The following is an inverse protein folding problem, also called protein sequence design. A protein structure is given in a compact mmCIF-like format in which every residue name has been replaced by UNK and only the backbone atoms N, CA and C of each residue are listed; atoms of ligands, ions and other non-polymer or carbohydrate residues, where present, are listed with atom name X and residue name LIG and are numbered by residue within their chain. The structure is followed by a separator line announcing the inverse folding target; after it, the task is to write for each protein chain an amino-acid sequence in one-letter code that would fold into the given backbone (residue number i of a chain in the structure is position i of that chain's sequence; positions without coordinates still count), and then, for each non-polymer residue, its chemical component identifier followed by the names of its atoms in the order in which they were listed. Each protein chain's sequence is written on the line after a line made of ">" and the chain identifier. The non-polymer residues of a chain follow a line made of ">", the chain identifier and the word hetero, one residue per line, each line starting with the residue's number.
data_IF_204381733380
#
_entry.id   IF_204381733380
#
_cell.length_a   1.000
_cell.length_b   1.000
_cell.length_c   1.000
_cell.angle_alpha   90.00
_cell.angle_beta   90.00
_cell.angle_gamma   90.00
#
_symmetry.space_group_name_H-M   'P 1'
#
loop_
_entity.id
_entity.type
_entity.pdbx_description
1 polymer ?
#
# COMPACT_ATOMS: atom_id res chain seq x y z
N UNK A 1 -4.65 -4.77 -10.34
CA UNK A 1 -3.35 -5.40 -8.71
C UNK A 1 -3.43 -4.48 -7.71
N UNK A 2 -3.79 -4.77 -6.37
CA UNK A 2 -4.23 -3.60 -5.24
C UNK A 2 -2.43 -3.52 -4.88
N UNK A 3 -1.47 -4.00 -5.20
CA UNK A 3 -0.01 -4.10 -4.71
C UNK A 3 0.90 -4.36 -5.94
N UNK A 4 2.05 -3.84 -6.15
CA UNK A 4 3.18 -4.17 -7.13
C UNK A 4 4.41 -3.63 -6.66
N UNK A 5 5.48 -4.25 -6.67
CA UNK A 5 6.80 -3.96 -6.16
C UNK A 5 7.44 -2.58 -7.38
N UNK A 6 7.58 -1.25 -6.56
CA UNK A 6 8.51 -0.51 -7.51
C UNK A 6 9.93 -0.48 -7.01
N UNK A 7 10.35 -1.16 -7.81
CA UNK A 7 12.05 -0.92 -7.81
C UNK A 7 12.28 0.23 -8.27
N UNK A 8 12.95 1.12 -7.42
CA UNK A 8 13.34 2.67 -7.58
C UNK A 8 14.98 2.37 -8.69
N UNK A 9 15.20 1.69 -8.32
CA UNK A 9 16.66 1.52 -9.31
C UNK A 9 16.20 1.52 -10.08
N UNK A 10 15.78 0.45 -11.19
CA UNK A 10 15.42 0.00 -12.02
C UNK A 10 14.73 1.45 -12.74
N UNK A 11 13.62 2.01 -11.96
CA UNK A 11 12.96 2.77 -12.54
C UNK A 11 13.72 4.24 -13.12
N UNK A 12 14.84 4.49 -11.92
CA UNK A 12 15.53 5.62 -12.38
C UNK A 12 16.36 5.40 -13.28
N UNK A 13 16.91 4.09 -13.55
CA UNK A 13 17.89 3.74 -14.53
C UNK A 13 17.28 3.93 -15.86
N UNK A 14 16.18 3.51 -16.06
CA UNK A 14 15.25 3.86 -17.34
C UNK A 14 14.92 5.06 -17.43
N UNK A 15 14.69 5.97 -16.58
CA UNK A 15 14.00 6.81 -16.92
C UNK A 15 14.94 8.36 -16.49
N UNK A 16 16.59 7.99 -16.72
CA UNK A 16 17.17 9.12 -16.37
C UNK A 16 16.73 10.34 -17.59
N UNK A 17 17.08 9.91 -18.87
CA UNK A 17 16.93 10.76 -19.72
C UNK A 17 15.62 11.64 -20.12
N UNK A 18 14.84 10.85 -19.38
CA UNK A 18 13.10 11.68 -19.10
C UNK A 18 12.93 13.18 -18.08
N UNK A 19 12.70 13.97 -18.97
CA UNK A 19 12.38 15.48 -18.27
C UNK A 19 11.10 15.11 -16.95
N UNK A 20 11.03 16.03 -15.58
CA UNK A 20 10.28 15.35 -14.59
C UNK A 20 8.92 15.27 -15.06
N UNK A 21 8.38 15.81 -16.48
CA UNK A 21 6.65 15.80 -17.13
C UNK A 21 6.60 14.75 -17.30
N UNK A 22 7.74 13.69 -18.44
CA UNK A 22 7.52 12.66 -18.93
C UNK A 22 7.81 11.38 -17.83
N UNK A 23 8.50 11.66 -16.49
CA UNK A 23 8.67 10.97 -15.73
C UNK A 23 7.32 10.51 -14.72
N UNK A 24 6.55 11.67 -14.45
CA UNK A 24 6.01 11.59 -13.83
C UNK A 24 4.59 11.13 -14.90
N UNK A 25 4.40 11.09 -16.30
CA UNK A 25 3.37 10.82 -16.97
C UNK A 25 3.41 9.11 -17.05
N UNK A 26 4.78 8.74 -17.33
CA UNK A 26 5.01 7.22 -17.23
C UNK A 26 4.86 6.87 -15.98
N UNK A 27 4.90 7.47 -15.29
CA UNK A 27 4.80 6.91 -13.87
C UNK A 27 3.00 6.49 -13.24
N UNK A 28 2.36 7.58 -13.80
CA UNK A 28 1.03 7.24 -14.24
C UNK A 28 0.63 6.74 -15.02
N UNK A 29 1.11 6.17 -16.07
CA UNK A 29 0.62 4.66 -17.16
C UNK A 29 1.15 3.90 -16.34
N UNK A 30 2.03 3.39 -16.01
CA UNK A 30 2.15 2.54 -15.10
C UNK A 30 0.85 2.00 -13.89
N UNK A 31 1.06 3.15 -13.17
CA UNK A 31 -0.22 3.32 -12.24
C UNK A 31 -1.37 2.27 -13.07
N UNK A 32 -1.70 3.01 -13.92
CA UNK A 32 -2.95 2.90 -14.76
C UNK A 32 -2.72 1.57 -14.98
N UNK A 33 -1.82 1.16 -15.59
CA UNK A 33 -1.88 -0.26 -16.12
C UNK A 33 -2.16 -1.18 -14.93
N UNK A 34 -1.32 -1.32 -13.86
CA UNK A 34 -1.51 -1.88 -12.84
C UNK A 34 -2.35 -1.94 -12.10
N UNK A 35 -3.30 -0.98 -11.77
CA UNK A 35 -4.69 -0.89 -11.10
C UNK A 35 -6.06 -1.69 -12.44
N UNK A 36 -5.91 -1.38 -13.50
CA UNK A 36 -6.68 -2.44 -14.52
C UNK A 36 -6.01 -3.65 -15.29
N UNK A 37 -4.69 -3.70 -15.24
CA UNK A 37 -4.17 -4.96 -15.34
C UNK A 37 -4.61 -5.43 -16.63
N UNK A 38 -4.46 -4.25 -17.51
CA UNK A 38 -4.85 -4.45 -19.09
C UNK A 38 -3.94 -3.36 -19.94
N UNK A 39 -3.92 -3.68 -21.05
CA UNK A 39 -3.11 -2.58 -22.03
C UNK A 39 -3.83 -1.37 -22.01
N UNK A 40 -3.35 -0.75 -22.16
CA UNK A 40 -4.07 0.78 -22.59
C UNK A 40 -4.56 1.05 -23.33
N UNK A 41 -5.86 1.41 -23.45
CA UNK A 41 -7.00 1.96 -24.67
C UNK A 41 -6.34 2.97 -25.32
N UNK A 42 -5.94 2.57 -26.76
CA UNK A 42 -5.52 3.84 -27.87
C UNK A 42 -6.80 3.79 -28.79
N UNK A 43 -8.06 3.61 -28.54
CA UNK A 43 -8.87 3.79 -29.64
C UNK A 43 -9.61 5.35 -29.51
N UNK A 44 -8.90 6.12 -28.64
CA UNK A 44 -9.27 7.29 -28.23
C UNK A 44 -7.79 8.07 -27.35
N UNK A 45 -7.26 8.75 -27.98
CA UNK A 45 -5.60 9.74 -27.42
C UNK A 45 -6.45 10.57 -26.61
N UNK A 46 -7.49 11.63 -27.07
CA UNK A 46 -7.68 12.81 -25.95
C UNK A 46 -8.81 12.27 -24.52
N UNK A 47 -9.27 11.18 -24.81
CA UNK A 47 -10.19 10.70 -23.56
C UNK A 47 -8.51 10.22 -22.88
N UNK A 48 -7.74 9.79 -23.26
CA UNK A 48 -6.46 8.85 -22.32
C UNK A 48 -6.11 10.30 -21.59
N UNK A 49 -5.37 11.27 -23.07
CA UNK A 49 -4.57 11.98 -21.90
C UNK A 49 -5.29 13.32 -21.12
N UNK A 50 -7.30 12.92 -21.11
CA UNK A 50 -8.12 14.02 -20.06
C UNK A 50 -7.31 12.88 -18.64
N UNK A 51 -7.49 11.75 -18.78
CA UNK A 51 -7.58 10.77 -17.35
C UNK A 51 -5.78 10.69 -17.52
N UNK A 52 -5.07 11.12 -17.95
CA UNK A 52 -3.66 11.45 -17.35
C UNK A 52 -3.38 12.77 -17.06
N UNK A 53 -4.36 13.85 -16.93
CA UNK A 53 -4.50 14.98 -16.52
C UNK A 53 -3.83 16.00 -17.39
N UNK A 54 -3.04 15.60 -18.95
CA UNK A 54 -2.30 16.28 -19.81
C UNK A 54 -3.48 16.80 -20.53
N UNK A 55 -3.07 18.28 -19.86
CA UNK A 55 -3.77 19.28 -20.97
C UNK A 55 -3.77 20.50 -22.30
N UNK A 56 -2.29 20.76 -21.64
CA UNK A 56 -1.36 21.44 -22.56
C UNK A 56 -0.60 20.41 -23.51
N UNK A 57 -0.21 21.33 -24.63
CA UNK A 57 0.38 20.61 -26.13
C UNK A 57 1.49 20.18 -25.27
N UNK A 58 2.02 20.72 -24.90
CA UNK A 58 3.62 20.12 -23.83
C UNK A 58 3.10 18.70 -23.36
N UNK A 59 2.35 18.50 -22.37
CA UNK A 59 1.93 17.57 -21.86
C UNK A 59 1.34 16.45 -22.76
N UNK A 60 0.95 16.34 -23.70
CA UNK A 60 0.00 15.81 -24.91
C UNK A 60 1.37 15.15 -25.68
N UNK A 61 2.31 15.81 -25.96
CA UNK A 61 3.35 15.66 -26.55
C UNK A 61 4.54 14.77 -25.82
N UNK A 62 4.74 15.25 -24.71
CA UNK A 62 5.20 14.60 -23.65
C UNK A 62 5.10 12.20 -23.59
N UNK A 63 3.45 13.18 -23.21
CA UNK A 63 2.32 11.59 -23.59
C UNK A 63 2.92 10.93 -24.61
N UNK A 64 2.94 11.16 -25.92
CA UNK A 64 3.23 10.48 -26.81
C UNK A 64 4.38 9.80 -26.93
N UNK A 65 5.32 10.72 -26.69
CA UNK A 65 7.14 10.33 -26.48
C UNK A 65 6.79 9.30 -25.68
N UNK A 66 6.14 9.25 -24.16
CA UNK A 66 6.61 8.14 -23.33
C UNK A 66 5.61 6.97 -24.00
N UNK A 67 4.81 7.08 -24.71
CA UNK A 67 3.89 5.61 -25.47
C UNK A 67 5.14 5.17 -26.30
N UNK A 68 5.64 6.08 -27.30
CA UNK A 68 6.25 5.31 -28.70
C UNK A 68 7.63 4.83 -27.74
N UNK A 69 8.32 5.20 -27.08
CA UNK A 69 9.91 4.99 -26.07
C UNK A 69 9.04 3.52 -25.20
N UNK A 70 8.12 3.56 -24.28
CA UNK A 70 8.00 2.74 -23.42
C UNK A 70 6.85 1.30 -23.68
N UNK A 71 6.41 1.52 -24.57
CA UNK A 71 4.84 0.84 -24.97
C UNK A 71 4.95 0.27 -26.07
N UNK A 72 4.35 -0.71 -26.64
CA UNK A 72 3.98 -0.96 -28.04
C UNK A 72 2.76 -1.39 -28.47
N UNK A 73 2.26 -0.61 -29.33
CA UNK A 73 0.70 -0.29 -29.89
C UNK A 73 0.62 -1.72 -30.76
N UNK A 74 -0.52 -2.33 -30.21
CA UNK A 74 -0.85 -3.32 -30.73
C UNK A 74 -2.36 -3.75 -30.60
N UNK A 75 -2.95 -4.13 -31.40
CA UNK A 75 -4.54 -4.38 -31.48
C UNK A 75 -5.56 -3.35 -30.92
N UNK A 76 -4.76 -2.00 -31.56
CA UNK A 76 -5.43 -0.74 -30.87
C UNK A 76 -4.90 -0.41 -29.19
N UNK A 77 -4.61 -1.12 -28.97
CA UNK A 77 -4.24 -1.33 -26.89
C UNK A 77 -2.19 -1.06 -27.44
N UNK A 78 -1.73 0.32 -25.78
CA UNK A 78 -0.54 -0.24 -25.58
C UNK A 78 -0.29 -0.83 -24.82
N UNK A 79 1.41 -1.62 -24.77
CA UNK A 79 1.01 -2.48 -24.01
C UNK A 79 2.62 -2.21 -23.23
N UNK A 80 3.13 -3.14 -22.27
CA UNK A 80 3.75 -2.56 -21.75
C UNK A 80 4.73 -4.21 -21.39
N UNK A 81 5.67 -4.70 -21.77
CA UNK A 81 6.18 -6.07 -21.64
C UNK A 81 6.25 -6.20 -19.92
N UNK A 82 6.79 -5.18 -19.79
CA UNK A 82 7.43 -5.09 -18.10
C UNK A 82 5.80 -5.20 -16.99
N UNK A 83 5.22 -4.69 -17.40
CA UNK A 83 3.90 -5.06 -16.97
C UNK A 83 3.30 -6.14 -17.42
N UNK A 84 3.05 -6.57 -18.30
CA UNK A 84 2.53 -7.94 -18.77
C UNK A 84 3.22 -9.07 -18.09
N UNK A 85 4.59 -9.21 -18.06
CA UNK A 85 4.89 -10.34 -17.44
C UNK A 85 5.03 -10.33 -15.49
N UNK A 86 5.08 -9.06 -15.34
CA UNK A 86 4.82 -8.80 -13.36
C UNK A 86 3.08 -9.65 -13.40
N UNK A 87 2.28 -8.92 -14.71
CA UNK A 87 0.65 -9.37 -14.33
C UNK A 87 0.57 -10.66 -13.99
N UNK A 88 1.14 -11.62 -15.31
CA UNK A 88 1.26 -12.67 -15.48
C UNK A 88 1.46 -13.86 -14.38
N UNK A 89 3.33 -13.57 -13.97
CA UNK A 89 3.08 -13.69 -12.55
C UNK A 89 2.69 -13.55 -11.37
N UNK A 90 1.80 -12.84 -11.02
CA UNK A 90 0.96 -12.57 -10.36
C UNK A 90 -0.37 -13.40 -10.10
N UNK A 91 -1.38 -13.42 -11.32
CA UNK A 91 -1.74 -14.23 -11.63
C UNK A 91 -1.36 -16.05 -11.41
N UNK A 92 -0.24 -16.37 -11.75
CA UNK A 92 0.33 -17.34 -11.50
C UNK A 92 0.08 -18.14 -10.71
N UNK A 93 0.99 -17.10 -9.48
CA UNK A 93 1.45 -17.34 -8.10
C UNK A 93 -0.27 -17.41 -7.20
N UNK A 94 -1.31 -16.41 -7.55
CA UNK A 94 -2.92 -16.78 -6.89
C UNK A 94 -3.28 -17.64 -7.27
N UNK A 95 -3.49 -18.24 -8.63
CA UNK A 95 -3.87 -19.65 -9.23
C UNK A 95 -3.42 -20.83 -8.41
N UNK A 96 -2.01 -20.82 -8.32
CA UNK A 96 -1.06 -22.03 -7.69
C UNK A 96 -1.92 -21.97 -6.46
N UNK A 97 -1.53 -20.79 -5.49
CA UNK A 97 -2.32 -21.09 -3.93
C UNK A 97 -3.33 -21.36 -3.83
N UNK A 98 -4.48 -20.64 -4.97
CA UNK A 98 -5.86 -21.38 -4.61
C UNK A 98 -6.47 -22.93 -5.20
N UNK A 99 -5.09 -23.23 -6.29
CA UNK A 99 -5.39 -24.75 -6.34
C UNK A 99 -5.08 -26.06 -5.15
N UNK A 100 -3.80 -25.75 -4.52
CA UNK A 100 -3.32 -26.23 -3.16
C UNK A 100 -4.14 -25.98 -2.21
N UNK A 101 -4.59 -25.03 -1.99
CA UNK A 101 -5.56 -24.34 -0.99
C UNK A 101 -6.72 -25.59 -1.07
N UNK A 102 -7.44 -25.42 -2.12
CA UNK A 102 -8.61 -26.93 -2.39
C UNK A 102 -8.09 -27.80 -2.48
N UNK A 103 -7.22 -28.51 -2.68
CA UNK A 103 -6.73 -29.51 -2.61
C UNK A 103 -6.60 -30.11 -1.22
N UNK A 104 -5.87 -28.94 -0.49
CA UNK A 104 -6.00 -29.14 0.87
C UNK A 104 -6.93 -29.23 1.66
N UNK A 105 -7.73 -28.97 1.78
CA UNK A 105 -9.11 -28.62 1.95
C UNK A 105 -9.75 -29.92 1.58
N UNK A 106 -9.75 -30.54 0.16
CA UNK A 106 -11.04 -31.77 -0.31
C UNK A 106 -9.88 -33.13 0.22
N UNK A 107 -8.65 -33.00 0.98
CA UNK A 107 -8.06 -34.13 1.81
C UNK A 107 -8.43 -33.78 3.07
N UNK A 108 -8.32 -32.81 3.64
CA UNK A 108 -8.94 -32.89 4.98
C UNK A 108 -10.31 -33.36 5.20
N UNK A 109 -11.26 -33.09 4.18
CA UNK A 109 -12.85 -33.45 3.77
C UNK A 109 -12.91 -34.79 3.92
N UNK A 110 -11.94 -35.25 3.20
CA UNK A 110 -11.85 -37.07 2.94
C UNK A 110 -11.37 -37.91 4.00
N UNK A 111 -10.22 -37.32 5.00
CA UNK A 111 -10.01 -37.60 6.15
C UNK A 111 -10.76 -37.74 7.09
N UNK A 112 -11.93 -36.70 6.82
CA UNK A 112 -13.37 -36.43 8.64
C UNK A 112 -14.30 -37.57 7.78
N UNK A 113 -14.07 -37.94 6.74
CA UNK A 113 -15.74 -38.94 6.20
C UNK A 113 -15.05 -40.29 6.06
N UNK A 114 -13.78 -40.75 6.62
CA UNK A 114 -13.03 -41.77 7.04
C UNK A 114 -14.04 -42.79 8.40
N UNK A 115 -14.59 -43.48 8.67
CA UNK A 115 -15.10 -44.02 9.24
C UNK A 115 -13.63 -44.66 10.19
N UNK A 116 -13.51 -44.27 11.37
CA UNK A 116 -12.51 -45.10 12.48
C UNK A 116 -12.90 -46.48 12.61
N UNK A 117 -12.28 -46.75 11.88
CA UNK A 117 -12.27 -48.67 11.78
C UNK A 117 -11.44 -48.94 13.38
N UNK A 118 -12.58 -48.77 13.99
CA UNK A 118 -11.89 -49.54 15.83
C UNK A 118 -11.48 -50.92 15.53
N UNK A 119 -10.19 -50.67 15.12
CA UNK A 119 -9.22 -51.78 14.99
C UNK A 119 -8.56 -52.11 16.29
N UNK A 120 -8.92 -53.29 17.55
CA UNK A 120 -8.89 -53.12 18.97
C UNK A 120 -6.87 -54.00 19.25
N UNK A 121 -6.30 -52.96 19.28
CA UNK A 121 -5.57 -53.21 20.14
C UNK A 121 -4.66 -52.88 21.29
N UNK A 122 -4.98 -53.41 22.59
CA UNK A 122 -4.76 -53.19 23.77
C UNK A 122 -3.30 -52.40 23.88
N UNK A 123 -3.13 -51.48 24.11
CA UNK A 123 -2.00 -51.17 25.24
C UNK A 123 -2.35 -50.20 25.92
N UNK A 124 -2.66 -50.24 27.61
CA UNK A 124 -3.47 -49.19 28.59
C UNK A 124 -1.69 -47.89 28.62
N UNK A 125 -2.20 -47.22 29.05
CA UNK A 125 -2.01 -46.23 29.43
C UNK A 125 -2.80 -44.76 29.76
N UNK A 126 -3.34 -44.83 31.15
CA UNK A 126 -3.87 -43.92 31.74
C UNK A 126 -4.45 -42.74 31.48
N UNK A 127 -6.04 -42.51 32.01
CA UNK A 127 -6.48 -41.10 31.88
C UNK A 127 -5.74 -39.90 32.10
N UNK A 128 -5.93 -38.69 31.64
CA UNK A 128 -5.80 -37.71 32.50
C UNK A 128 -6.34 -36.83 31.80
N UNK A 129 -7.72 -35.97 32.39
CA UNK A 129 -8.42 -35.56 32.00
C UNK A 129 -8.09 -33.74 31.99
N UNK A 130 -7.98 -32.88 30.79
CA UNK A 130 -7.98 -31.28 30.74
C UNK A 130 -8.39 -31.26 29.51
N UNK A 131 -10.03 -30.89 29.88
CA UNK A 131 -10.93 -29.72 28.95
C UNK A 131 -10.11 -28.81 28.98
N UNK A 132 -9.32 -28.32 28.06
CA UNK A 132 -8.75 -27.27 27.25
C UNK A 132 -9.18 -26.90 25.85
N UNK A 133 -10.19 -26.03 26.08
CA UNK A 133 -10.67 -24.75 25.36
C UNK A 133 -9.73 -24.22 24.25
N UNK A 134 -8.95 -24.91 23.50
CA UNK A 134 -7.63 -24.50 22.72
C UNK A 134 -8.60 -23.69 22.02
N UNK A 135 -8.59 -22.54 21.66
CA UNK A 135 -9.10 -22.01 20.15
C UNK A 135 -7.76 -21.90 19.26
N UNK A 136 -8.54 -23.46 18.41
CA UNK A 136 -7.22 -23.24 17.27
C UNK A 136 -7.03 -21.89 16.16
N UNK A 137 -6.08 -21.20 16.49
CA UNK A 137 -5.17 -20.46 16.08
C UNK A 137 -4.80 -21.06 14.34
N UNK A 138 -5.76 -20.25 13.52
CA UNK A 138 -5.53 -20.70 12.62
C UNK A 138 -4.08 -20.10 12.15
N UNK A 139 -3.23 -20.94 11.79
CA UNK A 139 -1.94 -21.04 11.15
C UNK A 139 -2.38 -20.64 10.06
N UNK A 140 -2.04 -18.92 9.51
CA UNK A 140 -1.90 -18.31 7.88
C UNK A 140 -0.50 -18.87 8.29
N UNK A 141 -0.28 -19.78 7.43
CA UNK A 141 1.10 -19.76 6.55
C UNK A 141 1.25 -18.37 6.01
N UNK A 142 2.31 -17.52 6.29
CA UNK A 142 2.83 -16.40 6.25
C UNK A 142 4.02 -16.72 4.70
N UNK A 143 2.99 -16.22 3.82
CA UNK A 143 3.78 -16.08 2.26
C UNK A 143 4.73 -14.71 3.02
N UNK A 144 5.94 -14.92 2.61
CA UNK A 144 6.79 -13.61 2.90
C UNK A 144 6.68 -12.31 2.17
N UNK A 145 5.44 -11.70 1.71
CA UNK A 145 5.23 -10.56 1.56
C UNK A 145 4.19 -10.12 2.47
N UNK A 146 5.35 -9.02 3.42
CA UNK A 146 4.84 -7.74 4.25
C UNK A 146 3.85 -6.75 3.56
N UNK A 147 2.68 -6.76 3.43
CA UNK A 147 2.35 -5.81 3.22
C UNK A 147 2.07 -4.47 4.51
N UNK A 148 3.30 -3.74 4.19
CA UNK A 148 3.50 -2.16 5.18
C UNK A 148 1.70 -1.84 5.00
N UNK A 149 1.22 -1.99 5.79
CA UNK A 149 0.05 -1.32 6.15
C UNK A 149 0.11 0.20 6.54
N UNK A 150 0.32 0.91 5.67
CA UNK A 150 0.54 2.61 6.16
C UNK A 150 -0.74 3.53 5.28
N UNK A 151 -1.67 2.94 5.68
CA UNK A 151 -2.97 3.66 5.12
C UNK A 151 -4.28 3.50 6.12
N UNK A 152 -4.13 3.58 7.49
CA UNK A 152 -5.34 4.56 8.01
C UNK A 152 -5.16 5.94 7.85
N UNK A 153 -6.40 6.48 7.08
CA UNK A 153 -6.54 8.18 7.10
C UNK A 153 -6.88 8.36 8.53
N UNK A 154 -5.97 9.29 8.84
CA UNK A 154 -6.06 9.88 10.32
C UNK A 154 -7.91 11.12 10.04
N UNK A 155 -8.72 10.22 11.18
CA UNK A 155 -10.07 11.48 10.77
C UNK A 155 -9.31 12.01 12.29
N UNK A 156 -8.85 13.53 12.65
CA UNK A 156 -8.92 14.18 13.43
C UNK A 156 -9.89 15.36 13.11
N UNK A 157 -11.61 14.98 14.31
CA UNK A 157 -11.38 15.72 15.08
C UNK A 157 -11.72 17.71 15.07
N UNK A 158 -12.53 17.79 14.35
CA UNK A 158 -13.28 18.93 14.71
C UNK A 158 -14.18 19.15 16.03
N UNK A 159 -13.80 19.74 16.95
CA UNK A 159 -14.19 19.88 18.18
C UNK A 159 -15.47 21.27 17.97
N UNK A 160 -16.74 21.09 18.41
CA UNK A 160 -17.19 22.71 18.52
C UNK A 160 -16.89 23.53 20.06
N UNK A 161 -16.50 24.49 19.63
CA UNK A 161 -16.30 25.94 20.47
C UNK A 161 -17.72 26.07 21.46
N UNK A 162 -17.29 25.33 22.54
CA UNK A 162 -18.90 25.51 23.56
C UNK A 162 -17.82 26.52 24.83
N UNK A 163 -18.51 27.80 24.92
CA UNK A 163 -18.37 28.61 26.04
C UNK A 163 -19.28 27.99 27.43
N UNK A 164 -18.30 28.49 28.13
CA UNK A 164 -18.69 27.97 29.43
C UNK A 164 -17.73 27.64 31.34
N UNK A 165 -17.25 29.18 31.25
CA UNK A 165 -17.17 29.33 32.56
C UNK A 165 -16.34 28.42 33.75
N UNK A 166 -15.63 28.86 34.55
CA UNK A 166 -15.55 28.89 35.67
C UNK A 166 -13.94 28.76 36.15
N UNK A 167 -13.38 29.15 36.96
CA UNK A 167 -12.09 29.28 37.81
C UNK A 167 -11.58 28.05 38.59
N UNK A 168 -9.89 28.60 38.14
CA UNK A 168 -9.33 28.88 39.70
C UNK A 168 -7.24 28.61 39.04
N UNK A 169 -6.70 29.84 39.40
CA UNK A 169 -5.99 29.87 40.25
C UNK A 169 -4.55 28.90 40.00
N UNK A 170 -3.65 29.32 38.81
CA UNK A 170 -2.24 29.78 38.81
C UNK A 170 -2.15 30.64 37.78
N UNK A 171 -1.50 32.44 38.14
CA UNK A 171 -0.61 32.57 36.66
C UNK A 171 0.56 32.51 36.34
N UNK A 172 0.98 31.23 35.39
CA UNK A 172 2.29 31.61 34.95
C UNK A 172 2.11 32.31 33.94
N UNK A 173 2.79 33.24 34.03
CA UNK A 173 2.77 34.34 32.81
C UNK A 173 3.44 33.25 31.53
N UNK A 174 3.08 33.17 30.52
CA UNK A 174 3.36 32.44 29.40
C UNK A 174 5.38 33.43 28.73
N UNK A 175 6.44 32.52 29.28
CA UNK A 175 7.36 33.25 28.87
C UNK A 175 7.94 34.08 27.83
N UNK A 176 8.20 34.91 27.40
CA UNK A 176 8.39 36.02 26.61
C UNK A 176 8.98 35.09 25.02
N UNK A 177 8.31 35.21 23.77
CA UNK A 177 8.62 34.59 23.01
C UNK A 177 9.66 34.67 22.20
N UNK A 178 10.50 33.89 22.07
CA UNK A 178 12.26 33.66 20.91
C UNK A 178 11.79 33.61 19.79
N UNK A 179 12.76 33.97 19.19
CA UNK A 179 13.54 33.47 17.86
C UNK A 179 14.20 32.47 17.74
N UNK A 180 13.53 32.14 17.36
CA UNK A 180 14.37 30.48 16.68
C UNK A 180 15.98 30.67 16.36
N UNK A 181 16.54 31.62 15.54
CA UNK A 181 17.68 32.14 15.81
C UNK A 181 18.24 32.11 17.45
N UNK A 182 17.75 32.25 18.48
CA UNK A 182 18.45 32.78 19.19
C UNK A 182 18.42 31.75 20.60
N UNK A 183 17.98 30.24 20.52
CA UNK A 183 17.16 29.27 21.11
C UNK A 183 18.76 28.48 21.68
N UNK A 184 18.89 28.26 22.58
CA UNK A 184 20.29 28.14 22.94
C UNK A 184 19.77 26.19 23.58
N UNK A 185 20.38 25.31 23.67
CA UNK A 185 20.58 23.77 23.95
C UNK A 185 19.58 23.74 25.45
N UNK A 186 19.70 24.78 26.49
CA UNK A 186 19.13 24.87 27.73
C UNK A 186 17.59 25.39 27.85
N UNK A 187 17.18 25.93 26.59
CA UNK A 187 15.97 26.67 26.54
C UNK A 187 14.80 25.27 26.20
N UNK A 188 15.29 24.34 26.12
CA UNK A 188 13.99 23.11 26.49
C UNK A 188 13.44 22.91 27.09
N UNK A 189 13.58 23.25 28.40
CA UNK A 189 13.20 23.04 29.66
C UNK A 189 12.19 24.04 29.72
N UNK A 190 11.84 25.23 28.50
CA UNK A 190 10.85 26.51 28.83
C UNK A 190 10.24 26.49 27.48
N UNK A 191 10.47 26.44 26.44
CA UNK A 191 10.07 26.24 25.54
C UNK A 191 10.10 25.37 24.63
N UNK A 192 9.22 24.40 23.95
CA UNK A 192 9.02 23.47 22.99
C UNK A 192 9.33 24.11 21.68
N UNK A 193 10.16 23.39 20.32
CA UNK A 193 10.57 23.74 19.14
C UNK A 193 9.63 24.25 18.32
N UNK A 194 8.44 23.65 18.68
CA UNK A 194 6.77 23.79 18.00
C UNK A 194 6.43 25.31 18.30
N UNK A 195 6.63 25.49 19.05
CA UNK A 195 6.56 26.66 19.96
C UNK A 195 7.30 28.10 18.91
N UNK A 196 8.05 27.67 18.90
CA UNK A 196 9.01 28.80 18.59
C UNK A 196 9.13 28.80 17.10
N UNK A 197 7.66 27.89 16.35
CA UNK A 197 7.95 28.58 14.83
C UNK A 197 7.35 29.90 14.30
N UNK A 198 6.02 30.17 15.21
CA UNK A 198 5.14 31.45 14.53
C UNK A 198 5.58 32.58 15.06
N UNK A 199 6.70 33.00 14.55
CA UNK A 199 6.69 34.85 13.63
C UNK A 199 8.00 34.27 12.62
N UNK A 200 7.46 34.73 11.09
CA UNK A 200 8.57 35.42 10.44
C UNK A 200 7.54 36.43 9.50
N UNK A 201 8.12 37.93 9.40
CA UNK A 201 7.30 38.61 8.59
C UNK A 201 6.61 38.22 7.26
#
# INVERSE_FOLDING_TARGET
>A
MNYYQHHIGDFNNATRHLSLLERAIYRDLLDMYYDTEKAIDASNMDRLARRLQCITNEQIAALNYILDEFFILQDGAYLNNRCEREIAEFHGKRKQASDAGKASAKKRAAKKQQPQNNGSSDNEQSNDDNSTDVEQASNDNSTDVQPTNNHKPLTNNQEPFNSGSSNAHEQKNPPPPIQFSQYQSEDHKRYTLLGCVNQYP
#
